data_IF_348039665979
#
_entry.id   IF_348039665979
#
_cell.length_a   1.000
_cell.length_b   1.000
_cell.length_c   1.000
_cell.angle_alpha   90.00
_cell.angle_beta   90.00
_cell.angle_gamma   90.00
#
_symmetry.space_group_name_H-M   'P 1'
#
loop_
_entity.id
_entity.type
_entity.pdbx_description
1 polymer ?
#
# COMPACT_ATOMS: atom_id res chain seq x y z
N UNK A 1 1.61 18.97 -1.44
CA UNK A 1 2.20 17.61 -1.81
C UNK A 1 2.14 17.43 -3.37
N UNK A 2 3.63 17.69 -3.98
CA UNK A 2 3.37 17.49 -5.95
C UNK A 2 2.65 15.98 -5.91
N UNK A 3 2.22 15.91 -7.03
CA UNK A 3 1.72 14.41 -7.69
C UNK A 3 2.62 13.69 -7.73
N UNK A 4 2.46 12.51 -6.99
CA UNK A 4 3.56 11.21 -7.06
C UNK A 4 4.07 11.52 -5.42
N UNK A 5 4.37 12.50 -4.62
CA UNK A 5 5.06 12.16 -3.35
C UNK A 5 4.69 11.45 -2.69
N UNK A 6 3.38 10.96 -2.68
CA UNK A 6 2.56 10.20 -1.33
C UNK A 6 3.01 8.93 -1.84
N UNK A 7 3.14 8.48 -3.07
CA UNK A 7 3.56 7.18 -3.34
C UNK A 7 5.24 6.92 -2.71
N UNK A 8 5.85 7.68 -3.15
CA UNK A 8 7.40 7.77 -2.08
C UNK A 8 7.22 7.29 -0.99
N UNK A 9 6.37 8.35 -0.04
CA UNK A 9 5.99 8.22 1.50
C UNK A 9 5.86 7.02 1.68
N UNK A 10 4.45 6.33 1.09
CA UNK A 10 4.16 5.12 0.97
C UNK A 10 5.23 3.74 0.77
N UNK A 11 5.88 4.44 0.08
CA UNK A 11 7.35 3.50 -0.12
C UNK A 11 8.51 3.60 0.77
N UNK A 12 8.40 4.58 1.00
CA UNK A 12 9.10 5.03 2.91
C UNK A 12 8.78 3.86 3.99
N UNK A 13 7.42 3.92 4.19
CA UNK A 13 6.61 3.10 5.11
C UNK A 13 7.08 1.81 5.07
N UNK A 14 7.41 1.31 3.99
CA UNK A 14 7.85 0.07 3.50
C UNK A 14 9.53 -0.37 3.29
N UNK A 15 10.45 0.61 3.75
CA UNK A 15 11.93 0.73 3.82
C UNK A 15 12.45 0.28 2.30
N UNK A 16 11.20 1.13 1.12
CA UNK A 16 12.04 1.38 0.14
C UNK A 16 11.64 2.41 -0.37
N UNK A 17 12.33 3.26 0.14
CA UNK A 17 12.67 4.73 -0.27
C UNK A 17 13.57 5.30 -1.24
N UNK A 18 14.56 4.65 -1.40
CA UNK A 18 15.23 4.66 -2.69
C UNK A 18 14.75 3.69 -4.10
N UNK A 19 13.44 2.81 -4.00
CA UNK A 19 12.60 2.43 -4.85
C UNK A 19 12.44 3.43 -6.03
N UNK A 20 12.41 2.52 -7.31
CA UNK A 20 12.47 3.86 -8.38
C UNK A 20 10.74 2.94 -8.69
N UNK A 21 10.61 1.88 -8.80
CA UNK A 21 9.47 0.55 -9.33
C UNK A 21 8.07 0.80 -8.29
N UNK A 22 8.84 1.18 -7.22
CA UNK A 22 7.72 0.70 -5.98
C UNK A 22 6.40 1.81 -5.42
N UNK A 23 7.13 3.26 -5.99
CA UNK A 23 6.26 4.25 -6.16
C UNK A 23 5.31 4.05 -7.25
N UNK A 24 5.46 3.62 -8.78
CA UNK A 24 4.47 3.17 -9.53
C UNK A 24 4.12 2.34 -9.60
N UNK A 25 4.38 0.90 -8.33
CA UNK A 25 3.32 -0.07 -8.18
C UNK A 25 2.60 0.46 -7.32
N UNK A 26 2.33 1.27 -6.52
CA UNK A 26 1.64 2.12 -5.19
C UNK A 26 0.55 3.28 -6.36
N UNK A 27 1.12 3.56 -7.52
CA UNK A 27 0.01 3.86 -8.44
C UNK A 27 -0.64 3.51 -9.29
N UNK A 28 -0.33 2.12 -9.41
CA UNK A 28 -1.27 1.30 -10.24
C UNK A 28 -2.18 0.33 -9.43
N UNK A 29 -2.01 0.46 -7.69
CA UNK A 29 -2.66 -0.11 -6.64
C UNK A 29 -4.06 1.00 -6.37
N UNK A 30 -3.62 1.86 -6.19
CA UNK A 30 -4.37 3.03 -5.96
C UNK A 30 -4.02 4.17 -6.69
N UNK A 31 -5.26 5.08 -6.23
CA UNK A 31 -5.41 6.54 -6.62
C UNK A 31 -4.73 7.63 -5.30
N UNK A 32 -4.20 8.64 -6.01
CA UNK A 32 -3.77 9.33 -5.31
C UNK A 32 -4.53 9.77 -3.71
N UNK A 33 -5.79 9.65 -3.94
CA UNK A 33 -6.62 9.95 -3.31
C UNK A 33 -7.08 8.75 -2.07
N UNK A 34 -6.64 7.79 -2.42
CA UNK A 34 -6.43 6.54 -1.68
C UNK A 34 -5.45 6.33 -0.70
N UNK A 35 -4.37 6.72 -1.86
CA UNK A 35 -3.01 6.24 -1.12
C UNK A 35 -2.43 7.39 -0.18
N UNK A 36 -3.49 8.73 -0.07
CA UNK A 36 -3.37 9.88 0.96
C UNK A 36 -4.11 9.17 2.17
N UNK A 37 -5.23 8.25 2.10
CA UNK A 37 -6.13 7.60 3.04
C UNK A 37 -4.89 6.05 3.43
N UNK A 38 -3.81 5.29 2.52
CA UNK A 38 -3.64 4.20 3.12
C UNK A 38 -2.35 5.67 4.18
N UNK A 39 -1.55 6.75 3.82
CA UNK A 39 -0.67 7.12 4.48
C UNK A 39 -1.46 7.35 5.69
N UNK A 40 -2.73 7.71 6.33
CA UNK A 40 -3.23 8.05 7.53
C UNK A 40 -3.56 6.96 8.27
N UNK A 41 -3.23 5.69 7.59
CA UNK A 41 -3.45 4.72 8.53
C UNK A 41 -1.90 4.48 9.87
N UNK A 42 -2.12 3.71 10.92
CA UNK A 42 -3.22 2.87 11.19
C UNK A 42 -4.50 3.53 12.07
N UNK A 43 -5.48 2.96 11.71
CA UNK A 43 -6.91 3.56 12.90
C UNK A 43 -7.72 3.06 12.12
N UNK A 44 -9.42 3.05 12.73
CA UNK A 44 -10.92 2.61 12.71
C UNK A 44 -10.92 3.64 11.45
N UNK A 45 -12.18 3.08 11.05
CA UNK A 45 -12.95 3.67 9.60
C UNK A 45 -13.71 4.35 10.21
N UNK A 46 -14.13 5.32 11.07
CA UNK A 46 -14.31 6.15 11.83
C UNK A 46 -13.20 7.44 11.94
N UNK A 47 -12.07 6.97 12.75
CA UNK A 47 -10.87 7.64 12.81
C UNK A 47 -10.15 8.35 11.50
N UNK A 48 -10.56 7.58 10.38
CA UNK A 48 -9.69 7.85 9.37
C UNK A 48 -10.30 8.53 8.41
N UNK A 49 -12.23 8.50 8.56
CA UNK A 49 -12.87 9.32 7.77
C UNK A 49 -12.67 10.67 8.98
N UNK A 50 -12.76 10.93 9.72
CA UNK A 50 -12.71 12.17 10.16
C UNK A 50 -11.50 12.80 10.48
N UNK A 51 -10.63 12.21 9.99
CA UNK A 51 -9.10 12.58 9.84
C UNK A 51 -8.90 13.22 8.42
N UNK A 52 -9.65 12.73 7.26
CA UNK A 52 -10.24 12.75 5.90
C UNK A 52 -10.92 13.52 5.80
N UNK A 53 -12.25 13.95 7.07
CA UNK A 53 -12.90 14.73 6.51
C UNK A 53 -14.52 14.15 5.78
N UNK A 54 -14.60 13.17 5.93
CA UNK A 54 -15.08 12.05 4.88
C UNK A 54 -16.49 11.59 5.68
N UNK A 55 -17.09 11.15 4.68
CA UNK A 55 -18.50 10.65 5.42
C UNK A 55 -17.85 9.32 5.50
N UNK A 56 -17.99 8.47 6.83
CA UNK A 56 -18.07 6.79 6.92
C UNK A 56 -18.25 6.26 6.17
N UNK A 57 -19.57 6.07 5.67
CA UNK A 57 -19.74 4.90 4.44
C UNK A 57 -19.43 4.84 3.02
N UNK A 58 -18.40 6.33 3.41
CA UNK A 58 -17.73 6.54 1.72
C UNK A 58 -15.97 5.62 1.86
N UNK A 59 -15.44 6.08 3.66
CA UNK A 59 -14.66 5.32 3.51
C UNK A 59 -14.42 3.99 3.98
N UNK A 60 -15.04 3.36 4.59
CA UNK A 60 -15.91 2.09 4.73
C UNK A 60 -16.00 1.28 3.38
N UNK A 61 -16.72 2.16 2.09
CA UNK A 61 -16.65 1.57 0.52
C UNK A 61 -15.04 2.08 0.03
N UNK A 62 -13.98 2.92 0.22
CA UNK A 62 -12.82 3.10 0.26
C UNK A 62 -11.45 1.97 0.70
N UNK A 63 -11.52 1.55 2.21
CA UNK A 63 -10.98 0.58 2.83
C UNK A 63 -11.51 -0.62 2.22
N UNK A 64 -12.46 -1.13 1.74
CA UNK A 64 -12.96 -2.68 1.27
C UNK A 64 -12.37 -2.77 0.05
N UNK A 65 -12.57 -1.46 -0.81
CA UNK A 65 -11.95 -1.37 -2.26
C UNK A 65 -10.09 -1.29 -1.56
N UNK A 66 -9.71 -1.12 -1.35
CA UNK A 66 -8.55 -0.91 -0.76
C UNK A 66 -7.87 -2.18 0.35
N UNK A 67 -8.80 -2.57 0.51
CA UNK A 67 -8.66 -4.03 0.95
C UNK A 67 -8.04 -5.31 -0.10
N UNK A 68 -9.12 -5.27 -1.04
CA UNK A 68 -9.23 -6.06 -2.41
C UNK A 68 -8.32 -6.35 -2.84
N UNK A 69 -7.65 -4.76 -3.24
CA UNK A 69 -6.04 -4.31 -4.14
C UNK A 69 -5.07 -4.97 -3.04
N UNK A 70 -5.04 -4.82 -1.82
CA UNK A 70 -3.62 -5.49 -0.91
C UNK A 70 -3.10 -4.35 -0.28
N UNK A 71 -3.58 -2.90 -0.66
CA UNK A 71 -3.12 -2.28 -0.09
C UNK A 71 -3.25 -1.86 1.50
N UNK A 72 -4.66 -2.31 1.64
CA UNK A 72 -4.81 -2.49 3.46
C UNK A 72 -5.02 -3.68 3.60
N UNK A 73 -4.73 -4.03 5.34
CA UNK A 73 -5.23 -4.84 6.23
C UNK A 73 -6.08 -4.55 7.10
N UNK A 74 -6.78 -5.35 7.52
CA UNK A 74 -7.60 -5.36 8.86
C UNK A 74 -6.65 -6.28 10.02
N UNK A 75 -7.48 -5.73 11.36
CA UNK A 75 -6.66 -6.56 12.84
C UNK A 75 -7.75 -5.91 13.84
N UNK A 76 -8.07 -7.11 14.24
CA UNK A 76 -8.90 -6.88 15.65
C UNK A 76 -8.51 -6.06 16.70
N UNK A 77 -8.35 -5.51 17.52
CA UNK A 77 -7.94 -4.73 18.83
C UNK A 77 -9.08 -4.16 19.38
N UNK A 78 -9.50 -4.69 20.84
CA UNK A 78 -9.91 -4.15 21.52
C UNK A 78 -11.65 -4.32 21.31
N UNK A 79 -11.92 -5.37 20.76
CA UNK A 79 -12.97 -5.77 20.14
C UNK A 79 -13.75 -4.97 18.07
N UNK A 80 -12.90 -3.94 18.09
CA UNK A 80 -12.78 -3.03 17.02
C UNK A 80 -11.87 -3.25 15.63
N UNK A 81 -12.33 -3.12 14.73
CA UNK A 81 -11.91 -3.53 13.41
C UNK A 81 -10.77 -2.11 13.18
N UNK A 82 -9.55 -1.99 13.14
CA UNK A 82 -8.22 -1.15 13.06
C UNK A 82 -7.60 -1.63 11.54
N UNK A 83 -7.93 -0.58 10.75
CA UNK A 83 -7.08 -0.88 9.18
C UNK A 83 -5.77 -0.50 9.59
N UNK A 84 -4.68 -1.02 8.56
CA UNK A 84 -3.00 -0.58 8.73
C UNK A 84 -2.99 -1.18 7.30
N UNK A 85 -1.55 -0.37 7.37
CA UNK A 85 -0.73 -1.28 5.97
C UNK A 85 -0.28 -2.34 6.19
N UNK A 86 0.52 -2.54 4.94
CA UNK A 86 0.80 -3.77 4.43
C UNK A 86 2.31 -3.67 5.28
N UNK A 87 2.62 -4.18 6.10
CA UNK A 87 3.66 -4.49 7.50
C UNK A 87 4.94 -4.74 6.30
N UNK A 88 5.57 -5.24 5.22
CA UNK A 88 6.51 -5.57 4.71
C UNK A 88 6.21 -5.58 2.93
N UNK A 89 7.41 -5.74 2.53
CA UNK A 89 7.26 -5.54 0.55
C UNK A 89 6.59 -6.65 0.38
N UNK A 90 7.67 -8.27 1.14
CA UNK A 90 6.80 -9.05 0.38
C UNK A 90 5.34 -9.24 0.75
N UNK A 91 4.45 -8.84 2.06
CA UNK A 91 3.20 -9.31 2.39
C UNK A 91 2.26 -8.02 1.16
N UNK A 92 2.95 -6.93 0.63
CA UNK A 92 2.46 -5.97 -0.23
C UNK A 92 2.37 -6.64 -1.74
N UNK A 93 3.18 -7.03 -1.80
CA UNK A 93 3.69 -8.11 -3.46
C UNK A 93 2.65 -9.00 -3.41
N UNK A 94 2.36 -10.04 -2.42
CA UNK A 94 1.66 -11.47 -2.49
C UNK A 94 -0.04 -11.08 -2.25
N UNK A 95 0.02 -10.12 -1.83
CA UNK A 95 -1.56 -9.04 -1.88
C UNK A 95 -2.24 -8.81 -2.55
N UNK A 96 -1.58 -7.61 -3.66
CA UNK A 96 -1.85 -7.34 -4.54
C UNK A 96 -1.75 -7.72 -5.83
N UNK A 97 -1.48 -9.34 -5.73
CA UNK A 97 -1.20 -9.98 -6.87
C UNK A 97 -2.39 -10.88 -7.09
N UNK A 98 -2.86 -10.74 -5.86
CA UNK A 98 -4.42 -11.83 -5.74
C UNK A 98 -5.48 -10.69 -6.08
N UNK A 99 -5.43 -9.51 -6.36
CA UNK A 99 -6.49 -8.62 -6.69
C UNK A 99 -7.05 -8.93 -8.15
N UNK A 100 -8.40 -9.05 -8.13
CA UNK A 100 -9.14 -9.78 -8.97
C UNK A 100 -9.58 -8.35 -9.66
N UNK A 101 -8.87 -8.40 -11.24
CA UNK A 101 -9.08 -6.78 -11.98
C UNK A 101 -7.65 -6.12 -11.79
N UNK A 102 -6.47 -6.83 -11.54
CA UNK A 102 -5.60 -5.46 -11.01
C UNK A 102 -5.14 -5.57 -12.96
N UNK A 103 -4.78 -3.97 -13.07
CA UNK A 103 -4.14 -3.91 -14.27
C UNK A 103 -2.66 -4.75 -14.74
N UNK A 104 -2.42 -4.99 -16.24
CA UNK A 104 -1.34 -5.89 -15.99
C UNK A 104 -0.01 -5.06 -15.94
N UNK A 105 0.37 -3.77 -16.51
CA UNK A 105 1.07 -2.86 -16.20
C UNK A 105 1.71 -3.34 -14.30
N UNK A 106 0.89 -3.52 -13.84
CA UNK A 106 1.29 -3.53 -12.03
C UNK A 106 2.17 -4.81 -11.89
N UNK A 107 1.80 -5.95 -12.78
CA UNK A 107 2.20 -7.36 -12.64
C UNK A 107 3.76 -6.72 -13.54
N UNK A 108 3.65 -6.16 -14.18
CA UNK A 108 4.87 -6.16 -14.93
C UNK A 108 5.90 -5.48 -14.30
N UNK A 109 5.22 -4.69 -13.38
CA UNK A 109 5.86 -3.33 -12.32
C UNK A 109 6.46 -4.38 -11.39
N UNK A 110 5.94 -5.32 -11.13
CA UNK A 110 6.52 -6.13 -9.72
C UNK A 110 7.50 -6.96 -10.06
N UNK A 111 6.99 -7.74 -11.28
CA UNK A 111 8.00 -8.41 -12.04
C UNK A 111 9.32 -7.59 -11.69
N UNK A 112 9.33 -6.59 -12.49
CA UNK A 112 10.71 -5.93 -12.43
C UNK A 112 11.14 -5.46 -11.16
N UNK A 113 10.31 -5.32 -10.30
CA UNK A 113 11.20 -4.83 -8.40
C UNK A 113 11.32 -6.05 -8.65
N UNK A 114 11.14 -7.59 -8.40
CA UNK A 114 11.73 -8.57 -8.14
C UNK A 114 13.00 -9.53 -8.88
N UNK A 115 13.11 -8.67 -9.73
CA UNK A 115 14.26 -9.10 -10.73
C UNK A 115 15.42 -7.70 -10.58
N UNK A 116 15.19 -6.88 -10.40
CA UNK A 116 16.28 -5.90 -10.18
C UNK A 116 16.18 -5.29 -8.47
N UNK A 117 15.27 -4.03 -8.39
CA UNK A 117 15.54 -3.63 -6.66
C UNK A 117 15.54 -4.69 -5.40
N UNK A 118 14.65 -5.71 -5.83
CA UNK A 118 14.93 -6.64 -4.61
C UNK A 118 15.97 -7.66 -4.47
N UNK A 119 16.27 -8.19 -5.96
CA UNK A 119 17.98 -9.02 -5.88
C UNK A 119 18.71 -7.89 -4.96
N UNK A 120 18.74 -6.83 -5.61
CA UNK A 120 19.94 -5.77 -4.85
C UNK A 120 19.87 -6.09 -3.47
N UNK A 121 18.72 -5.96 -3.04
CA UNK A 121 17.96 -5.96 -1.34
C UNK A 121 18.61 -7.18 -0.85
N UNK A 122 18.99 -8.17 -1.27
CA UNK A 122 18.82 -9.60 -0.64
C UNK A 122 20.22 -9.01 -0.82
N UNK A 123 20.83 -9.36 -2.06
CA UNK A 123 22.69 -9.59 -1.87
C UNK A 123 23.11 -8.25 -0.73
N UNK A 124 22.34 -7.12 -0.70
CA UNK A 124 22.90 -6.30 0.86
C UNK A 124 22.88 -7.54 1.91
N UNK A 125 21.45 -7.78 2.10
CA UNK A 125 21.08 -8.48 3.45
C UNK A 125 21.71 -9.50 3.73
N UNK A 126 22.65 -10.42 2.83
CA UNK A 126 22.97 -11.75 3.10
C UNK A 126 24.45 -11.44 2.63
N UNK A 127 24.75 -10.60 2.94
CA UNK A 127 26.51 -10.27 2.66
C UNK A 127 27.18 -10.48 4.29
N UNK A 128 26.45 -11.15 5.29
CA UNK A 128 26.80 -11.21 6.10
C UNK A 128 28.18 -12.68 6.74
#
# INVERSE_FOLDING_TARGET
>A
METGEIYRELSRKLMMENSELLPRIWQAVCTEDEARVVAMLPGTASEIAGRAERPLAAMEKMLDSLFKKGAVFESVRDGETVYRMPRHIVQFHDASLLWDGAPEEMNELWVNFMDTEYVALLELVTQV
#
